data_IF_692954076231
#
_entry.id   IF_692954076231
#
_cell.length_a   1.000
_cell.length_b   1.000
_cell.length_c   1.000
_cell.angle_alpha   90.00
_cell.angle_beta   90.00
_cell.angle_gamma   90.00
#
_symmetry.space_group_name_H-M   'P 1'
#
loop_
_entity.id
_entity.type
_entity.pdbx_description
1 polymer ?
#
# COMPACT_ATOMS: atom_id res chain seq x y z
N UNK A 1 14.02 -13.06 5.93
CA UNK A 1 14.39 -12.33 4.60
C UNK A 1 15.53 -13.34 3.89
N UNK A 2 15.12 -13.35 2.66
CA UNK A 2 15.61 -14.24 1.80
C UNK A 2 17.47 -14.04 1.55
N UNK A 3 18.47 -15.36 1.90
CA UNK A 3 20.26 -15.27 1.71
C UNK A 3 20.43 -13.93 0.54
N UNK A 4 21.54 -13.89 0.61
CA UNK A 4 22.12 -13.59 -0.96
C UNK A 4 22.39 -14.96 -1.68
N UNK A 5 22.57 -15.96 -0.70
CA UNK A 5 22.50 -17.17 -1.76
C UNK A 5 21.05 -17.61 -1.95
N UNK A 6 19.95 -17.60 -1.23
CA UNK A 6 18.67 -17.95 -1.54
C UNK A 6 18.05 -17.42 -3.16
N UNK A 7 18.30 -15.96 -2.92
CA UNK A 7 17.97 -14.85 -4.11
C UNK A 7 18.61 -15.11 -5.05
N UNK A 8 20.10 -15.46 -5.14
CA UNK A 8 20.55 -15.99 -6.21
C UNK A 8 19.93 -17.29 -6.92
N UNK A 9 19.24 -18.24 -6.59
CA UNK A 9 18.99 -19.67 -6.76
C UNK A 9 17.25 -19.11 -7.26
N UNK A 10 16.53 -18.07 -6.87
CA UNK A 10 15.34 -18.06 -6.83
C UNK A 10 15.15 -16.44 -6.78
N UNK A 11 15.21 -15.49 -7.66
CA UNK A 11 15.42 -14.42 -7.95
C UNK A 11 13.83 -13.70 -8.52
N UNK A 12 13.40 -14.51 -8.40
CA UNK A 12 11.42 -14.30 -8.37
C UNK A 12 11.02 -13.91 -7.32
N UNK A 13 11.44 -14.03 -6.34
CA UNK A 13 11.45 -14.02 -4.96
C UNK A 13 11.57 -12.27 -4.15
N UNK A 14 12.32 -11.29 -5.20
CA UNK A 14 13.00 -10.35 -5.37
C UNK A 14 11.50 -9.48 -6.17
N UNK A 15 10.74 -9.63 -6.63
CA UNK A 15 10.06 -8.97 -7.73
C UNK A 15 8.91 -8.21 -6.05
N UNK A 16 8.61 -6.84 -6.99
CA UNK A 16 7.61 -6.29 -6.00
C UNK A 16 8.09 -6.17 -4.24
N UNK A 17 9.25 -6.21 -4.25
CA UNK A 17 10.17 -6.04 -2.42
C UNK A 17 9.58 -4.93 -1.99
N UNK A 18 9.70 -4.33 -2.53
CA UNK A 18 9.43 -2.81 -2.29
C UNK A 18 8.21 -1.98 -1.41
N UNK A 19 7.10 -2.84 -2.75
CA UNK A 19 5.81 -2.01 -2.54
C UNK A 19 5.65 -3.73 -0.69
N UNK A 20 6.14 -4.93 -0.75
CA UNK A 20 5.82 -5.79 -0.28
C UNK A 20 6.15 -5.32 0.81
N UNK A 21 7.91 -4.43 0.91
CA UNK A 21 8.15 -3.22 2.41
C UNK A 21 6.94 -2.53 2.88
N UNK A 22 6.24 -1.74 2.31
CA UNK A 22 5.56 -0.97 2.63
C UNK A 22 4.15 -1.73 3.25
N UNK A 23 3.61 -3.05 2.63
CA UNK A 23 2.61 -3.68 3.32
C UNK A 23 2.90 -3.79 4.25
N UNK A 24 4.45 -4.21 5.20
CA UNK A 24 4.76 -5.28 5.78
C UNK A 24 4.53 -3.87 7.02
N UNK A 25 4.92 -2.76 7.12
CA UNK A 25 4.58 -1.05 7.32
C UNK A 25 3.24 -0.90 7.26
N UNK A 26 2.12 -1.05 6.86
CA UNK A 26 1.28 -0.62 6.97
C UNK A 26 0.42 -1.64 7.89
N UNK A 27 0.31 -3.17 7.74
CA UNK A 27 0.32 -3.88 8.77
C UNK A 27 0.42 -3.48 10.24
N UNK A 28 2.12 -2.87 10.60
CA UNK A 28 2.43 -2.78 11.68
C UNK A 28 1.25 -1.24 11.95
N UNK A 29 1.27 -0.40 11.02
CA UNK A 29 0.66 0.91 11.11
C UNK A 29 -0.92 0.70 11.62
N UNK A 30 -2.24 -0.27 10.93
CA UNK A 30 -2.89 -0.65 11.60
C UNK A 30 -2.99 -1.30 12.74
N UNK A 31 -1.87 -2.23 13.59
CA UNK A 31 -2.04 -2.52 14.66
C UNK A 31 -1.76 -1.69 15.74
N UNK A 32 -0.92 -0.48 15.16
CA UNK A 32 -0.64 0.76 16.12
C UNK A 32 -1.77 1.81 16.61
N UNK A 33 -2.82 1.63 15.40
CA UNK A 33 -4.28 2.61 15.80
C UNK A 33 -5.09 1.42 15.81
N UNK A 34 -5.11 0.31 16.78
CA UNK A 34 -6.26 -0.95 16.39
C UNK A 34 -7.11 -0.76 15.42
N UNK A 35 -6.90 -0.69 14.25
CA UNK A 35 -7.45 -0.93 13.09
C UNK A 35 -6.82 -2.15 11.94
N UNK A 36 -6.82 -3.47 12.63
CA UNK A 36 -6.25 -4.33 11.38
C UNK A 36 -6.61 -4.42 10.04
N UNK A 37 -7.63 -4.36 9.82
CA UNK A 37 -8.04 -4.16 8.70
C UNK A 37 -8.17 -2.65 7.59
N UNK A 38 -6.80 -3.19 6.64
CA UNK A 38 -6.26 -1.93 6.31
C UNK A 38 -6.35 -2.03 4.66
N UNK A 39 -6.37 -0.79 3.50
CA UNK A 39 -6.26 -0.66 2.48
C UNK A 39 -4.92 0.11 2.31
N UNK A 40 -3.83 -0.27 1.94
CA UNK A 40 -2.73 0.41 2.04
C UNK A 40 -2.34 0.81 0.49
N UNK A 41 -1.86 1.78 -0.18
CA UNK A 41 -1.41 2.50 -1.45
C UNK A 41 -0.61 3.29 -0.81
N UNK A 42 0.45 3.39 -2.02
CA UNK A 42 1.55 3.42 -2.20
C UNK A 42 1.84 4.25 -3.27
N UNK A 43 1.86 5.25 -3.15
CA UNK A 43 2.12 6.24 -4.89
C UNK A 43 3.33 7.06 -4.74
N UNK A 44 4.42 6.38 -5.80
CA UNK A 44 5.43 6.68 -5.95
C UNK A 44 5.56 7.99 -7.16
N UNK A 45 6.70 8.18 -7.63
CA UNK A 45 6.76 9.38 -8.93
C UNK A 45 6.03 8.49 -10.37
N UNK A 46 6.44 7.00 -10.26
CA UNK A 46 6.09 6.67 -11.65
C UNK A 46 4.60 5.64 -11.63
N UNK A 47 4.53 4.88 -10.41
CA UNK A 47 3.27 3.90 -10.50
C UNK A 47 2.93 4.27 -9.03
N UNK A 48 1.49 3.69 -8.99
CA UNK A 48 1.18 3.67 -7.90
C UNK A 48 0.73 1.97 -6.93
N UNK A 49 0.76 1.56 -5.85
CA UNK A 49 0.72 0.19 -5.68
C UNK A 49 -0.18 -0.05 -4.50
N UNK A 50 -1.09 -0.76 -4.56
CA UNK A 50 -2.64 -0.58 -3.91
C UNK A 50 -2.22 -2.44 -3.13
N UNK A 51 -2.67 -2.76 -1.80
CA UNK A 51 -2.85 -4.09 -0.96
C UNK A 51 -4.05 -3.80 -0.35
N UNK A 52 -5.00 -5.11 -0.26
CA UNK A 52 -5.51 -5.28 1.05
C UNK A 52 -5.22 -5.82 2.12
N UNK A 53 -5.37 -5.62 3.42
CA UNK A 53 -4.52 -6.24 4.56
C UNK A 53 -6.00 -6.26 5.38
N UNK A 54 -6.29 -8.02 5.72
CA UNK A 54 -6.96 -7.76 6.96
C UNK A 54 -6.56 -8.91 8.02
N UNK A 55 -7.45 -8.36 9.27
CA UNK A 55 -6.91 -9.08 10.56
C UNK A 55 -5.72 -9.23 10.10
N UNK A 56 -5.09 -8.04 10.19
CA UNK A 56 -3.62 -7.76 10.00
C UNK A 56 -2.29 -8.77 8.86
N UNK A 57 -3.17 -9.61 8.46
CA UNK A 57 -2.41 -10.31 7.11
C UNK A 57 -2.35 -9.62 5.72
N UNK A 58 -2.06 -9.64 4.91
CA UNK A 58 -1.90 -9.32 3.30
C UNK A 58 -2.36 -10.22 2.27
N UNK A 59 -3.68 -9.94 1.56
CA UNK A 59 -4.12 -10.73 1.13
C UNK A 59 -3.01 -11.20 -0.10
N UNK A 60 -2.83 -11.98 -0.73
CA UNK A 60 -1.77 -12.72 -1.70
C UNK A 60 -3.00 -12.95 -3.00
N UNK A 61 -2.29 -12.24 -3.93
CA UNK A 61 -2.75 -11.94 -5.50
C UNK A 61 -2.32 -13.02 -6.53
N UNK A 62 -3.02 -13.96 -6.65
CA UNK A 62 -2.35 -15.20 -7.71
C UNK A 62 -2.48 -14.36 -9.00
N UNK A 63 -2.91 -13.75 -9.96
CA UNK A 63 -2.97 -13.24 -10.92
C UNK A 63 -1.80 -11.85 -11.26
N UNK A 64 -0.53 -11.56 -10.72
CA UNK A 64 0.54 -10.71 -11.45
C UNK A 64 0.95 -10.66 -12.49
N UNK A 65 0.60 -10.50 -13.73
CA UNK A 65 1.46 -10.56 -14.93
C UNK A 65 2.56 -10.09 -14.88
N UNK A 66 3.93 -10.73 -15.13
CA UNK A 66 5.22 -9.81 -15.95
C UNK A 66 5.12 -10.00 -16.95
N UNK A 67 5.41 -9.02 -17.70
CA UNK A 67 5.37 -8.93 -19.46
C UNK A 67 4.31 -9.16 -19.74
N UNK A 68 3.11 -8.58 -19.55
CA UNK A 68 1.53 -9.05 -19.97
C UNK A 68 1.55 -7.72 -21.07
N UNK A 69 1.04 -8.07 -22.05
CA UNK A 69 0.41 -7.31 -22.75
C UNK A 69 -0.60 -8.11 -23.99
N UNK A 70 -1.26 -6.91 -24.66
CA UNK A 70 -2.27 -7.79 -25.64
C UNK A 70 -2.19 -8.78 -26.49
N UNK A 71 -1.06 -9.10 -26.77
CA UNK A 71 -0.44 -10.35 -27.51
C UNK A 71 0.52 -11.26 -26.45
N UNK A 72 1.01 -10.82 -25.91
CA UNK A 72 1.48 -11.90 -24.95
C UNK A 72 1.08 -11.83 -23.24
N UNK A 73 0.82 -13.58 -23.32
CA UNK A 73 -0.13 -13.66 -22.17
C UNK A 73 1.21 -13.47 -20.56
N UNK A 74 2.08 -12.86 -20.80
CA UNK A 74 2.63 -12.73 -19.90
C UNK A 74 3.42 -13.72 -18.79
N UNK A 75 4.00 -13.83 -17.80
CA UNK A 75 4.51 -14.71 -16.19
C UNK A 75 3.62 -14.46 -15.28
N UNK A 76 2.78 -14.91 -14.69
CA UNK A 76 1.80 -15.11 -13.51
C UNK A 76 2.87 -15.38 -12.13
N UNK A 77 3.02 -14.46 -11.32
CA UNK A 77 3.21 -14.60 -10.00
C UNK A 77 2.66 -13.88 -9.10
N UNK A 78 2.64 -14.76 -7.99
CA UNK A 78 1.85 -14.28 -6.61
C UNK A 78 2.27 -13.65 -6.04
N UNK A 79 1.92 -12.37 -5.95
CA UNK A 79 2.36 -10.96 -4.81
C UNK A 79 0.79 -10.11 -4.19
N UNK A 80 1.24 -9.91 -3.18
CA UNK A 80 0.30 -9.16 -2.34
C UNK A 80 0.16 -7.61 -2.81
N UNK A 81 0.48 -7.11 -3.74
CA UNK A 81 0.52 -5.71 -4.58
C UNK A 81 -0.31 -5.96 -6.12
N UNK A 82 -1.33 -5.02 -6.14
CA UNK A 82 -2.15 -4.58 -7.09
C UNK A 82 -1.15 -3.07 -8.01
N UNK A 83 -0.59 -3.38 -8.91
CA UNK A 83 -0.44 -1.77 -9.98
C UNK A 83 -1.68 -1.30 -10.16
N UNK A 84 -1.51 -0.06 -9.82
CA UNK A 84 -2.93 1.01 -10.62
C UNK A 84 -2.32 2.09 -11.40
N UNK A 85 -1.02 1.84 -11.39
CA UNK A 85 -0.56 2.45 -12.75
C UNK A 85 -0.25 4.04 -12.72
N UNK A 86 -0.59 4.83 -11.96
CA UNK A 86 -0.31 6.52 -11.77
C UNK A 86 0.00 6.82 -10.60
N UNK A 87 1.33 7.85 -10.92
CA UNK A 87 2.02 8.33 -9.82
C UNK A 87 2.33 9.35 -10.31
N UNK A 88 3.36 10.67 -9.79
CA UNK A 88 3.43 11.94 -9.45
C UNK A 88 4.18 12.14 -10.71
N UNK A 89 4.38 11.32 -11.49
CA UNK A 89 5.00 11.67 -13.20
C UNK A 89 4.10 11.05 -14.31
N UNK A 90 2.84 10.95 -13.89
CA UNK A 90 2.29 10.05 -15.13
C UNK A 90 1.59 11.21 -15.49
N UNK A 91 1.73 11.37 -17.18
CA UNK A 91 1.97 12.51 -18.52
C UNK A 91 0.30 12.63 -17.99
N UNK A 92 -0.23 13.88 -18.17
CA UNK A 92 -1.48 14.56 -18.91
C UNK A 92 -0.96 15.02 -20.21
N UNK A 93 -2.21 14.62 -21.15
CA UNK A 93 -2.55 14.70 -22.35
C UNK A 93 -3.90 14.84 -22.80
N UNK A 94 -4.07 15.29 -24.25
CA UNK A 94 -5.44 15.38 -24.88
C UNK A 94 -5.32 14.86 -25.74
N UNK A 95 -5.94 13.83 -26.57
CA UNK A 95 -6.49 13.04 -27.12
C UNK A 95 -7.22 13.48 -28.45
N UNK A 96 -6.82 13.26 -29.65
CA UNK A 96 -7.22 13.44 -30.88
C UNK A 96 -9.20 13.90 -31.05
N UNK A 97 -9.79 13.39 -29.40
CA UNK A 97 -11.44 13.50 -29.89
C UNK A 97 -11.47 14.57 -28.99
N UNK A 98 -10.33 15.42 -28.05
CA UNK A 98 -10.49 16.24 -27.06
C UNK A 98 -10.87 15.93 -25.91
N UNK A 99 -10.63 14.47 -25.39
CA UNK A 99 -10.51 14.17 -24.37
C UNK A 99 -9.27 14.44 -23.16
N UNK A 100 -9.46 15.16 -22.06
CA UNK A 100 -8.21 14.73 -21.10
C UNK A 100 -7.70 13.35 -20.37
N UNK A 101 -6.63 13.14 -20.94
CA UNK A 101 -6.07 11.46 -20.58
C UNK A 101 -4.93 11.70 -19.12
N UNK A 102 -4.54 10.91 -18.13
CA UNK A 102 -3.34 10.94 -17.23
C UNK A 102 -3.10 9.47 -17.00
N UNK A 103 -1.45 9.39 -17.28
CA UNK A 103 -1.07 8.20 -17.46
C UNK A 103 -1.55 7.09 -18.81
N UNK A 104 -1.07 6.11 -18.91
CA UNK A 104 -0.39 5.26 -18.36
C UNK A 104 0.95 5.40 -18.50
N UNK A 105 1.26 6.33 -19.78
CA UNK A 105 2.65 6.93 -19.79
C UNK A 105 3.27 7.94 -18.51
N UNK A 106 4.47 7.54 -17.95
CA UNK A 106 5.04 8.66 -17.18
C UNK A 106 6.39 8.75 -17.47
N UNK A 107 7.01 10.06 -16.93
CA UNK A 107 8.00 11.13 -17.28
C UNK A 107 9.14 10.79 -16.24
N UNK A 108 9.15 9.06 -15.18
CA UNK A 108 9.76 8.66 -14.41
C UNK A 108 10.65 9.78 -13.66
N UNK A 109 11.53 10.03 -13.21
CA UNK A 109 12.88 10.67 -12.39
C UNK A 109 13.48 11.47 -13.49
N UNK A 110 13.99 10.82 -14.90
CA UNK A 110 14.57 11.47 -15.50
C UNK A 110 14.16 11.46 -16.73
N UNK A 111 13.53 12.22 -17.31
CA UNK A 111 13.84 13.67 -17.16
C UNK A 111 12.70 14.17 -16.56
N UNK A 112 11.76 13.51 -16.37
CA UNK A 112 10.62 13.75 -14.89
C UNK A 112 10.13 14.58 -15.43
N UNK A 113 8.97 15.29 -14.41
CA UNK A 113 8.31 16.12 -14.56
C UNK A 113 9.11 17.60 -14.85
N UNK A 114 8.07 18.18 -15.78
CA UNK A 114 8.76 19.80 -16.18
C UNK A 114 9.52 20.78 -15.00
N UNK A 115 8.72 20.62 -13.57
CA UNK A 115 9.01 21.11 -12.89
C UNK A 115 10.08 20.88 -12.23
N UNK A 116 11.03 19.76 -12.67
CA UNK A 116 12.63 19.66 -12.11
C UNK A 116 13.45 20.38 -12.76
N UNK A 117 13.28 20.45 -14.19
CA UNK A 117 13.92 21.55 -15.09
C UNK A 117 15.04 21.00 -16.11
N UNK A 118 14.85 19.35 -15.42
CA UNK A 118 16.19 17.79 -16.25
C UNK A 118 15.38 17.68 -17.66
N UNK A 119 14.88 19.31 -18.25
CA UNK A 119 14.40 18.60 -19.79
C UNK A 119 13.21 18.27 -20.14
N UNK A 120 12.42 17.90 -19.19
CA UNK A 120 11.06 17.10 -19.36
C UNK A 120 10.18 18.87 -19.98
N UNK A 121 9.39 18.01 -20.91
CA UNK A 121 8.25 18.87 -21.54
C UNK A 121 6.90 18.50 -21.51
N UNK A 122 6.82 17.33 -21.18
CA UNK A 122 5.28 16.98 -21.08
C UNK A 122 4.71 17.13 -19.40
N UNK A 123 3.36 18.00 -19.45
CA UNK A 123 2.62 17.85 -17.74
C UNK A 123 2.87 16.50 -17.04
N UNK A 124 2.75 16.69 -16.28
CA UNK A 124 2.68 15.68 -14.89
C UNK A 124 1.66 16.13 -13.73
N UNK A 125 1.48 15.38 -12.89
CA UNK A 125 0.53 14.99 -12.04
C UNK A 125 1.30 15.93 -10.92
N UNK A 126 3.01 15.94 -10.71
CA UNK A 126 3.68 16.91 -9.73
C UNK A 126 3.76 18.13 -10.19
N UNK A 127 3.68 18.23 -11.69
CA UNK A 127 3.16 19.39 -12.62
C UNK A 127 2.33 20.12 -11.65
N UNK A 128 0.81 19.43 -11.17
CA UNK A 128 -0.24 19.82 -11.66
C UNK A 128 -0.20 20.65 -9.81
N UNK A 129 0.45 19.70 -9.06
CA UNK A 129 0.15 19.61 -7.30
C UNK A 129 0.90 20.53 -7.26
N UNK A 130 2.02 21.86 -8.31
CA UNK A 130 3.17 22.95 -8.02
C UNK A 130 1.68 24.20 -8.63
N UNK A 131 1.10 23.83 -9.71
CA UNK A 131 0.76 24.91 -10.25
C UNK A 131 -0.66 25.09 -9.70
N UNK A 132 -1.15 24.57 -8.64
CA UNK A 132 -2.44 24.32 -7.63
C UNK A 132 -1.95 24.71 -6.21
N UNK A 133 -0.45 24.93 -6.10
CA UNK A 133 0.08 25.91 -5.27
C UNK A 133 0.08 24.19 -3.88
N UNK A 134 -0.55 23.05 -4.17
CA UNK A 134 0.11 22.36 -2.87
C UNK A 134 1.50 21.84 -2.38
N UNK A 135 2.47 21.67 -3.57
CA UNK A 135 3.54 21.64 -3.66
C UNK A 135 4.39 23.08 -3.37
N UNK A 136 5.54 23.16 -2.39
CA UNK A 136 6.54 24.21 -1.94
C UNK A 136 7.44 24.16 -3.20
N UNK A 137 7.86 25.30 -3.96
CA UNK A 137 8.39 25.72 -5.09
C UNK A 137 9.79 25.39 -4.71
N UNK A 138 10.27 26.40 -3.46
CA UNK A 138 11.17 26.19 -2.71
C UNK A 138 11.87 25.43 -2.04
N UNK A 139 10.84 24.49 -1.25
CA UNK A 139 11.25 23.74 -0.38
C UNK A 139 10.97 21.94 -0.69
N UNK A 140 11.14 21.40 -2.01
CA UNK A 140 10.96 20.45 -2.54
C UNK A 140 12.08 19.46 -2.02
N UNK A 141 12.00 18.52 -1.74
CA UNK A 141 12.87 17.60 -0.89
C UNK A 141 14.01 17.89 0.22
N UNK A 142 12.95 18.86 1.22
CA UNK A 142 14.16 19.73 1.77
C UNK A 142 15.22 21.00 1.38
N UNK A 143 14.60 21.62 0.30
CA UNK A 143 15.20 22.73 -0.49
C UNK A 143 16.82 21.93 -0.84
N UNK A 144 16.72 20.80 -1.66
CA UNK A 144 17.04 19.86 -2.28
C UNK A 144 17.28 20.43 -3.41
N UNK A 145 15.69 20.93 -3.93
CA UNK A 145 15.76 20.93 -5.53
C UNK A 145 14.43 22.34 -5.36
N UNK A 146 14.87 23.05 -5.99
CA UNK A 146 13.85 24.58 -6.39
C UNK A 146 13.30 24.24 -7.78
N UNK A 147 11.37 23.88 -7.39
CA UNK A 147 10.80 23.36 -8.64
C UNK A 147 10.68 24.60 -9.33
N UNK A 148 10.51 24.55 -10.76
CA UNK A 148 10.14 25.84 -12.02
C UNK A 148 8.96 25.82 -11.87
N UNK A 149 8.14 26.88 -11.42
CA UNK A 149 6.71 27.11 -11.32
C UNK A 149 5.86 27.22 -12.54
N UNK A 150 7.16 28.30 -13.31
CA UNK A 150 7.20 28.82 -14.30
C UNK A 150 6.87 27.85 -16.13
N UNK A 151 7.87 27.07 -15.82
CA UNK A 151 8.14 25.69 -16.67
C UNK A 151 6.62 24.85 -16.50
N UNK A 152 6.04 24.61 -15.23
CA UNK A 152 5.22 24.12 -15.17
C UNK A 152 3.98 24.41 -16.23
N UNK A 153 3.38 25.76 -15.49
CA UNK A 153 2.73 26.61 -16.41
C UNK A 153 2.54 26.10 -17.54
N UNK A 154 3.83 26.75 -18.40
CA UNK A 154 3.81 26.92 -19.23
C UNK A 154 3.40 25.08 -20.42
N UNK A 155 4.05 24.18 -19.47
CA UNK A 155 3.86 22.72 -20.30
C UNK A 155 1.86 22.72 -19.89
N UNK A 156 0.97 23.25 -18.98
CA UNK A 156 -0.29 23.53 -19.03
C UNK A 156 -0.86 23.88 -20.34
N UNK A 157 -0.07 24.89 -20.96
CA UNK A 157 -0.72 25.92 -22.09
C UNK A 157 -1.54 25.22 -22.84
N UNK A 158 -0.99 24.52 -23.15
CA UNK A 158 -1.54 23.40 -24.39
C UNK A 158 -3.11 22.76 -24.15
N UNK A 159 -2.88 22.16 -22.37
CA UNK A 159 -4.22 21.78 -22.14
C UNK A 159 -5.69 22.75 -21.66
N UNK A 160 -5.08 23.93 -20.99
CA UNK A 160 -5.83 24.69 -20.72
C UNK A 160 -6.38 25.40 -22.03
N UNK A 161 -5.90 25.32 -22.99
CA UNK A 161 -6.11 26.30 -24.55
C UNK A 161 -7.62 25.32 -24.89
N UNK A 162 -6.92 24.07 -24.92
CA UNK A 162 -7.83 22.79 -25.78
C UNK A 162 -8.88 22.95 -24.35
N UNK A 163 -9.16 22.67 -23.57
CA UNK A 163 -10.13 22.64 -22.45
C UNK A 163 -11.03 24.31 -22.22
N UNK A 164 -10.65 25.18 -22.98
CA UNK A 164 -11.08 26.60 -22.67
C UNK A 164 -11.13 27.04 -21.43
N UNK A 165 -10.62 26.92 -20.47
CA UNK A 165 -10.17 27.01 -18.86
C UNK A 165 -9.21 27.53 -18.99
N UNK A 166 -9.06 28.33 -17.44
CA UNK A 166 -7.56 28.41 -16.58
C UNK A 166 -6.37 27.51 -16.74
N UNK A 167 -4.89 27.74 -16.38
CA UNK A 167 -3.81 26.40 -16.65
C UNK A 167 -4.17 26.08 -14.87
N UNK A 168 -4.75 26.71 -13.59
CA UNK A 168 -5.03 26.19 -12.57
C UNK A 168 -6.20 25.39 -12.63
N UNK A 169 -7.08 25.46 -13.59
CA UNK A 169 -8.55 24.72 -13.83
C UNK A 169 -8.16 23.39 -14.90
N UNK A 170 -7.16 23.21 -15.33
CA UNK A 170 -6.49 22.72 -16.22
C UNK A 170 -5.60 21.14 -15.51
N UNK A 171 -4.87 21.97 -14.28
CA UNK A 171 -4.38 21.48 -13.59
C UNK A 171 -5.21 20.85 -12.53
N UNK A 172 -6.04 21.19 -11.85
CA UNK A 172 -6.88 20.68 -11.08
C UNK A 172 -8.18 19.37 -11.55
N UNK A 173 -7.93 19.61 -12.94
CA UNK A 173 -8.65 18.13 -13.57
C UNK A 173 -7.62 17.22 -13.62
N UNK A 174 -6.28 17.81 -13.56
CA UNK A 174 -5.60 16.53 -13.91
C UNK A 174 -5.67 15.62 -12.82
N UNK A 175 -5.23 16.69 -11.31
CA UNK A 175 -5.50 15.94 -10.15
C UNK A 175 -6.51 14.93 -9.88
N UNK A 176 -7.79 15.56 -10.42
CA UNK A 176 -9.27 14.96 -10.18
C UNK A 176 -8.90 13.90 -11.27
N UNK A 177 -8.72 13.61 -12.28
CA UNK A 177 -8.69 12.50 -13.13
C UNK A 177 -7.92 11.72 -12.56
N UNK A 178 -6.50 11.86 -11.98
CA UNK A 178 -5.75 10.88 -11.39
C UNK A 178 -6.20 10.03 -10.10
N UNK A 179 -6.76 11.13 -9.45
CA UNK A 179 -8.01 10.83 -8.34
C UNK A 179 -9.00 9.60 -8.53
N UNK A 180 -10.16 10.22 -9.57
CA UNK A 180 -10.56 9.07 -10.41
C UNK A 180 -10.37 7.76 -10.17
N UNK A 181 -9.30 7.86 -11.43
CA UNK A 181 -8.31 6.60 -11.59
C UNK A 181 -7.79 5.74 -10.42
N UNK A 182 -7.59 6.10 -9.27
CA UNK A 182 -6.66 5.61 -8.25
C UNK A 182 -7.96 4.87 -7.65
N UNK A 183 -9.26 5.60 -7.34
CA UNK A 183 -10.56 5.61 -6.65
C UNK A 183 -10.77 4.23 -7.41
N UNK A 184 -10.90 4.26 -8.45
CA UNK A 184 -11.60 3.45 -9.23
C UNK A 184 -10.95 1.98 -9.01
N UNK A 185 -9.58 2.29 -9.45
CA UNK A 185 -8.74 1.09 -8.60
C UNK A 185 -8.94 0.54 -7.33
N UNK A 186 -8.73 1.46 -6.51
CA UNK A 186 -9.16 1.04 -4.78
C UNK A 186 -10.35 0.54 -4.93
N UNK A 187 -11.73 0.46 -5.43
CA UNK A 187 -12.77 -0.33 -5.45
C UNK A 187 -12.92 -1.40 -6.24
N UNK A 188 -11.31 -1.53 -7.28
CA UNK A 188 -11.57 -3.26 -8.32
C UNK A 188 -10.68 -3.63 -7.13
N UNK A 189 -10.06 -3.26 -6.02
CA UNK A 189 -9.50 -4.54 -5.18
C UNK A 189 -9.76 -4.55 -3.69
N UNK A 190 -10.83 -4.04 -3.95
CA UNK A 190 -12.00 -3.99 -2.11
C UNK A 190 -13.70 -4.80 -2.37
N UNK A 191 -14.42 -3.47 -2.88
CA UNK A 191 -15.82 -3.88 -2.97
C UNK A 191 -15.61 -5.16 -4.24
N UNK A 192 -15.07 -5.23 -5.47
CA UNK A 192 -15.45 -6.55 -6.44
C UNK A 192 -14.33 -7.47 -5.68
N UNK A 193 -13.95 -7.43 -4.35
CA UNK A 193 -13.60 -8.42 -3.66
C UNK A 193 -14.56 -8.97 -2.38
N UNK A 194 -15.86 -8.13 -2.06
CA UNK A 194 -16.65 -8.42 -1.67
C UNK A 194 -16.23 -7.42 -0.08
N UNK A 195 -15.29 -6.76 -0.17
CA UNK A 195 -14.98 -5.51 1.30
C UNK A 195 -15.71 -4.45 0.87
N UNK A 196 -16.40 -4.13 1.93
CA UNK A 196 -16.74 -2.29 2.53
C UNK A 196 -15.51 -1.64 2.38
N UNK A 197 -15.25 -0.58 2.03
CA UNK A 197 -13.93 0.28 2.33
C UNK A 197 -14.30 1.14 3.33
N UNK A 198 -15.97 1.33 3.54
CA UNK A 198 -15.95 1.91 5.34
C UNK A 198 -15.83 1.15 6.52
N UNK A 199 -15.13 0.03 6.66
CA UNK A 199 -14.85 -0.88 7.21
C UNK A 199 -13.28 -0.45 7.26
N UNK A 200 -12.35 -0.47 6.16
CA UNK A 200 -11.00 0.02 6.37
C UNK A 200 -10.47 1.22 7.06
N UNK A 201 -9.49 1.53 7.65
CA UNK A 201 -8.75 2.47 7.20
C UNK A 201 -7.55 2.44 6.65
N UNK A 202 -7.39 3.46 5.34
CA UNK A 202 -6.65 3.61 4.08
C UNK A 202 -5.47 4.24 4.53
N UNK A 203 -4.17 3.28 4.66
CA UNK A 203 -2.73 3.65 4.66
C UNK A 203 -2.03 4.50 3.82
N UNK A 204 -1.71 5.44 3.24
CA UNK A 204 -0.98 5.85 2.02
C UNK A 204 0.58 6.34 2.51
N UNK A 205 1.40 6.25 1.56
CA UNK A 205 2.45 6.40 1.50
C UNK A 205 3.44 6.74 -0.07
N UNK A 206 4.63 6.87 0.41
CA UNK A 206 5.33 7.06 -0.90
C UNK A 206 5.18 9.02 -0.98
N UNK A 207 6.39 9.60 -1.91
CA UNK A 207 6.53 11.05 -1.85
C UNK A 207 5.72 11.65 -2.45
N UNK A 208 4.43 11.09 -3.21
CA UNK A 208 3.41 11.69 -3.92
C UNK A 208 1.73 10.95 -3.33
N UNK A 209 1.90 10.49 -2.14
CA UNK A 209 0.85 9.36 -1.87
C UNK A 209 -0.34 10.83 -1.00
N UNK A 210 0.26 11.05 0.08
CA UNK A 210 -0.12 11.99 0.98
C UNK A 210 -0.67 13.18 0.58
N UNK A 211 -0.48 13.88 -0.50
CA UNK A 211 -0.90 14.89 -1.42
C UNK A 211 -2.48 14.66 -2.09
N UNK A 212 -2.82 13.27 -1.85
CA UNK A 212 -3.79 12.77 -2.40
C UNK A 212 -4.88 12.00 -1.56
N UNK A 213 -4.08 11.61 -0.56
CA UNK A 213 -5.15 10.60 0.16
C UNK A 213 -6.22 10.79 1.11
N UNK A 214 -6.25 12.41 1.29
CA UNK A 214 -7.48 12.35 2.04
C UNK A 214 -8.59 12.91 0.94
N UNK A 215 -8.42 13.30 -0.21
CA UNK A 215 -9.64 13.06 -1.42
C UNK A 215 -10.13 11.56 -1.28
N UNK A 216 -8.94 10.80 -1.57
CA UNK A 216 -9.18 9.34 -1.65
C UNK A 216 -10.19 8.58 -0.32
N UNK A 217 -9.66 8.64 0.47
CA UNK A 217 -10.31 8.43 1.67
C UNK A 217 -11.61 9.13 1.93
N UNK A 218 -12.23 10.25 1.33
CA UNK A 218 -13.26 11.18 1.38
C UNK A 218 -14.27 10.12 0.45
N UNK A 219 -13.54 10.28 -0.48
CA UNK A 219 -14.31 9.49 -1.86
C UNK A 219 -14.84 7.78 -2.13
N UNK A 220 -13.72 7.57 -1.15
CA UNK A 220 -13.99 6.05 -0.17
C UNK A 220 -15.26 5.98 0.72
N UNK A 221 -15.15 6.64 1.56
CA UNK A 221 -15.75 6.93 2.52
C UNK A 221 -15.07 5.96 4.17
N UNK A 222 -13.92 5.91 3.88
CA UNK A 222 -12.99 4.76 4.94
C UNK A 222 -13.24 5.61 6.62
N UNK A 223 -13.20 4.33 6.90
CA UNK A 223 -13.03 4.51 8.85
C UNK A 223 -12.01 5.91 8.75
N UNK A 224 -10.80 5.68 8.60
CA UNK A 224 -9.63 7.21 8.64
C UNK A 224 -8.80 6.86 7.19
N UNK A 225 -8.18 7.90 7.15
CA UNK A 225 -6.84 8.02 6.23
C UNK A 225 -5.36 8.29 7.29
N UNK A 226 -4.71 7.10 6.87
CA UNK A 226 -3.04 7.46 7.83
C UNK A 226 -2.03 7.95 7.01
N UNK A 227 -1.33 8.41 7.27
CA UNK A 227 -0.58 8.74 6.66
C UNK A 227 0.98 8.48 7.66
N UNK A 228 1.67 7.48 7.52
CA UNK A 228 2.68 7.10 8.54
C UNK A 228 3.63 8.08 8.20
N UNK A 229 4.44 7.45 9.53
CA UNK A 229 5.78 8.63 9.66
C UNK A 229 6.95 7.92 8.03
N UNK A 230 7.48 8.78 7.70
CA UNK A 230 8.57 8.65 6.63
C UNK A 230 7.81 8.37 5.61
N UNK A 231 6.49 8.88 4.83
CA UNK A 231 5.60 7.59 3.83
C UNK A 231 6.57 8.16 2.55
N UNK A 232 7.57 9.50 1.91
CA UNK A 232 8.06 8.65 1.02
C UNK A 232 9.38 7.87 0.90
N UNK A 233 9.58 7.66 2.33
CA UNK A 233 10.19 6.05 2.51
C UNK A 233 9.84 4.91 3.44
N UNK A 234 8.10 5.04 2.92
CA UNK A 234 8.28 4.03 4.53
C UNK A 234 8.22 2.66 3.81
N UNK A 235 8.74 2.39 2.59
CA UNK A 235 8.80 0.71 2.20
C UNK A 235 9.91 0.41 3.03
N UNK A 236 10.99 0.96 2.91
CA UNK A 236 12.44 1.11 3.31
C UNK A 236 12.00 0.89 4.91
N UNK A 237 10.96 1.59 5.63
CA UNK A 237 11.25 1.32 7.09
C UNK A 237 10.16 0.80 7.46
N UNK A 238 9.23 -0.66 6.44
CA UNK A 238 8.36 -1.33 6.77
C UNK A 238 9.17 -3.07 6.21
N UNK A 239 10.22 -2.76 5.08
CA UNK A 239 11.26 -3.89 5.57
C UNK A 239 12.02 -4.07 6.85
N UNK A 240 12.73 -3.00 7.12
CA UNK A 240 13.34 -2.87 8.67
C UNK A 240 12.28 -3.48 10.10
N UNK A 241 11.29 -2.57 9.76
CA UNK A 241 10.05 -3.28 10.91
C UNK A 241 9.26 -4.29 9.67
N UNK A 242 10.33 -5.83 9.28
CA UNK A 242 9.84 -7.03 9.31
C UNK A 242 10.46 -7.83 10.30
N UNK A 243 9.73 -8.98 11.17
CA UNK A 243 9.97 -10.37 11.38
C UNK A 243 10.91 -10.75 10.11
N UNK A 244 12.15 -11.37 10.43
CA UNK A 244 12.45 -12.12 8.95
C UNK A 244 11.86 -13.00 9.07
N UNK A 245 11.01 -13.38 7.81
CA UNK A 245 10.03 -14.58 7.36
C UNK A 245 10.87 -15.27 6.64
N UNK A 246 10.43 -17.06 6.41
CA UNK A 246 10.65 -17.94 5.17
C UNK A 246 9.57 -18.69 5.14
N UNK A 247 8.96 -18.45 3.95
CA UNK A 247 8.58 -19.78 3.41
C UNK A 247 8.97 -21.35 2.84
N UNK A 248 8.11 -22.37 3.33
CA UNK A 248 8.73 -23.44 3.28
C UNK A 248 7.45 -24.51 2.38
N UNK A 249 7.42 -25.07 1.93
CA UNK A 249 7.02 -26.00 0.79
C UNK A 249 7.64 -27.23 0.86
N UNK A 250 6.23 -28.34 0.92
CA UNK A 250 7.02 -29.51 0.25
C UNK A 250 5.47 -30.13 -0.01
N UNK A 251 5.72 -30.94 -1.41
CA UNK A 251 4.71 -31.70 -1.82
C UNK A 251 4.56 -33.10 -1.23
N UNK A 252 2.96 -33.11 -0.56
CA UNK A 252 2.76 -33.98 -0.12
C UNK A 252 1.21 -34.86 -0.42
N UNK A 253 1.56 -35.89 -1.04
CA UNK A 253 -0.22 -36.75 -1.36
C UNK A 253 -0.34 -37.64 -0.48
N UNK A 254 -1.44 -37.37 -0.34
CA UNK A 254 -2.27 -38.26 0.60
C UNK A 254 -4.06 -37.73 1.04
N UNK A 255 -4.13 -38.79 1.56
CA UNK A 255 -5.61 -39.03 2.35
C UNK A 255 -5.80 -38.05 3.72
N UNK A 256 -7.17 -38.00 3.80
CA UNK A 256 -7.30 -37.44 5.42
C UNK A 256 -7.36 -38.55 6.27
N UNK A 257 -6.35 -39.24 6.68
CA UNK A 257 -7.14 -40.00 7.71
C UNK A 257 -5.49 -40.14 9.02
N UNK A 258 -6.35 -41.01 9.54
CA UNK A 258 -4.93 -40.79 10.83
C UNK A 258 -3.89 -41.69 10.21
N UNK A 259 -3.52 -42.19 9.15
CA UNK A 259 -1.57 -42.47 8.77
C UNK A 259 -1.32 -41.05 8.13
N UNK A 260 -2.42 -40.55 7.31
CA UNK A 260 -2.05 -39.27 6.55
C UNK A 260 -1.98 -38.05 7.37
N UNK A 261 -2.24 -37.48 8.41
CA UNK A 261 -1.91 -36.86 9.30
C UNK A 261 -0.58 -37.10 10.47
N UNK A 262 -0.27 -38.52 10.79
CA UNK A 262 1.01 -38.76 10.77
C UNK A 262 1.90 -38.51 10.20
N UNK A 263 1.53 -38.36 8.59
CA UNK A 263 2.43 -38.40 7.97
C UNK A 263 3.08 -36.72 7.52
N UNK A 264 1.79 -35.37 7.74
CA UNK A 264 1.70 -34.46 8.14
C UNK A 264 2.48 -34.10 8.68
N UNK A 265 2.17 -34.42 10.38
CA UNK A 265 3.21 -33.50 11.61
C UNK A 265 4.53 -34.32 11.15
N UNK A 266 5.06 -35.81 10.96
CA UNK A 266 6.29 -36.07 10.70
C UNK A 266 6.86 -35.24 9.45
N UNK A 267 6.76 -34.85 8.24
CA UNK A 267 6.67 -33.45 7.19
C UNK A 267 6.65 -32.18 7.64
N UNK A 268 5.79 -31.95 8.84
CA UNK A 268 6.24 -30.21 9.21
C UNK A 268 7.08 -30.29 10.16
N UNK A 269 7.55 -31.13 10.80
CA UNK A 269 8.90 -31.92 11.42
C UNK A 269 10.38 -31.37 11.01
N UNK A 270 10.00 -32.04 10.04
CA UNK A 270 11.55 -31.88 8.86
C UNK A 270 10.94 -30.53 8.40
N UNK A 271 10.39 -29.60 8.15
CA UNK A 271 10.39 -28.56 7.31
C UNK A 271 10.68 -27.52 9.12
N UNK A 272 10.21 -27.76 10.23
CA UNK A 272 10.91 -26.81 11.20
C UNK A 272 12.09 -26.76 11.13
N UNK A 273 12.92 -27.95 11.65
CA UNK A 273 14.44 -28.27 11.01
C UNK A 273 15.01 -27.44 9.94
N UNK A 274 14.46 -27.29 9.12
CA UNK A 274 14.72 -26.77 7.59
C UNK A 274 14.47 -24.83 8.23
N UNK A 275 14.33 -24.43 8.58
CA UNK A 275 13.68 -23.24 9.29
C UNK A 275 14.62 -22.76 10.32
N UNK A 276 14.74 -23.81 11.52
CA UNK A 276 15.93 -23.24 12.35
C UNK A 276 17.14 -23.60 11.48
N UNK A 277 17.70 -24.26 10.54
CA UNK A 277 18.60 -24.43 9.76
C UNK A 277 18.76 -22.46 9.15
N UNK A 278 17.76 -22.31 8.63
CA UNK A 278 17.14 -21.48 7.73
C UNK A 278 18.04 -20.20 8.68
N UNK A 279 17.75 -19.92 9.69
CA UNK A 279 17.71 -18.72 10.64
C UNK A 279 19.33 -19.23 11.63
N UNK A 280 19.52 -20.20 11.31
CA UNK A 280 20.75 -20.51 12.45
C UNK A 280 20.26 -20.47 13.55
N UNK A 281 18.85 -20.89 13.58
CA UNK A 281 18.81 -21.14 15.66
C UNK A 281 18.37 -22.19 15.84
N UNK A 282 18.42 -22.81 16.77
CA UNK A 282 18.65 -24.26 17.62
C UNK A 282 17.34 -24.15 18.83
N UNK A 283 16.44 -23.57 18.44
CA UNK A 283 15.46 -23.15 19.51
C UNK A 283 14.20 -23.05 18.79
N UNK A 284 13.30 -23.84 18.78
CA UNK A 284 12.20 -23.67 18.11
C UNK A 284 11.00 -22.50 18.83
N UNK A 285 11.13 -22.15 20.10
CA UNK A 285 10.47 -20.97 20.43
C UNK A 285 11.53 -19.42 20.04
N UNK A 286 12.09 -19.46 19.53
CA UNK A 286 12.61 -18.13 18.66
C UNK A 286 12.00 -17.98 17.06
N UNK A 287 11.11 -18.74 16.80
CA UNK A 287 10.09 -18.96 16.36
C UNK A 287 8.93 -18.67 16.05
N UNK A 288 7.86 -17.32 15.33
CA UNK A 288 7.04 -17.87 14.99
C UNK A 288 6.29 -19.05 14.11
N UNK A 289 5.55 -19.81 14.28
CA UNK A 289 5.41 -20.87 13.60
C UNK A 289 3.55 -21.09 13.04
N UNK A 290 3.48 -20.99 11.55
CA UNK A 290 2.26 -21.09 10.99
C UNK A 290 2.25 -22.44 10.40
N UNK A 291 1.28 -23.21 10.62
CA UNK A 291 1.27 -24.80 9.52
C UNK A 291 -0.02 -24.78 8.44
N UNK A 292 0.19 -24.62 7.60
CA UNK A 292 -1.40 -24.94 6.61
C UNK A 292 -0.86 -26.07 5.38
N UNK A 293 -2.15 -27.30 5.83
CA UNK A 293 -2.40 -27.78 4.44
C UNK A 293 -3.01 -27.36 3.19
N UNK A 294 -2.44 -27.30 2.29
CA UNK A 294 -3.14 -27.47 0.62
C UNK A 294 -4.16 -28.75 0.57
N UNK A 295 -4.90 -28.62 0.78
CA UNK A 295 -6.49 -29.91 0.38
C UNK A 295 -7.54 -29.20 -0.48
N UNK A 296 -7.94 -30.36 -1.04
CA UNK A 296 -9.21 -30.43 -1.95
C UNK A 296 -10.04 -31.35 -2.16
N UNK A 297 -10.84 -31.27 -2.31
CA UNK A 297 -11.98 -32.51 -2.66
C UNK A 297 -11.34 -33.35 -3.64
N UNK A 298 -11.61 -34.53 -3.74
CA UNK A 298 -10.90 -35.68 -4.91
C UNK A 298 -11.80 -34.95 -5.73
N UNK A 299 -11.31 -35.16 -7.20
CA UNK A 299 -11.57 -34.65 -8.83
C UNK A 299 -11.30 -33.25 -8.87
N UNK A 300 -11.14 -32.24 -7.46
CA UNK A 300 -11.39 -30.77 -7.76
C UNK A 300 -9.81 -30.68 -8.60
N UNK A 301 -9.53 -29.50 -9.17
CA UNK A 301 -8.31 -28.86 -9.37
C UNK A 301 -7.49 -27.72 -8.61
N UNK A 302 -8.76 -26.66 -7.80
CA UNK A 302 -7.63 -25.94 -7.17
C UNK A 302 -7.86 -26.58 -5.48
N UNK A 303 -6.83 -26.28 -4.85
CA UNK A 303 -6.84 -26.21 -3.58
C UNK A 303 -6.98 -25.37 -2.37
N UNK A 304 -7.50 -25.28 -1.65
CA UNK A 304 -7.61 -24.27 -0.12
C UNK A 304 -6.59 -24.77 0.62
N UNK A 305 -6.17 -23.84 0.87
CA UNK A 305 -5.10 -23.31 2.27
C UNK A 305 -5.64 -23.54 3.74
N UNK A 306 -5.83 -25.04 4.44
CA UNK A 306 -6.15 -25.09 5.85
C UNK A 306 -5.03 -25.00 7.07
N UNK A 307 -5.55 -24.22 7.81
CA UNK A 307 -4.68 -23.91 9.18
C UNK A 307 -4.57 -25.65 9.69
N UNK A 308 -3.55 -26.17 10.44
CA UNK A 308 -3.13 -26.86 10.61
C UNK A 308 -2.50 -26.92 12.40
N UNK A 309 -3.29 -28.03 12.98
CA UNK A 309 -2.82 -27.70 14.32
C UNK A 309 -2.18 -29.20 14.88
N UNK A 310 -1.45 -29.06 15.43
CA UNK A 310 -0.41 -29.98 15.82
C UNK A 310 -1.29 -31.45 16.24
N UNK A 311 -1.94 -30.91 16.96
CA UNK A 311 -3.42 -31.81 17.82
C UNK A 311 -4.23 -32.22 17.17
N UNK A 312 -4.38 -31.54 15.78
CA UNK A 312 -5.60 -31.70 14.83
C UNK A 312 -5.56 -33.65 14.97
N UNK A 313 -7.31 -33.24 15.07
CA UNK A 313 -8.03 -34.93 14.75
C UNK A 313 -8.37 -35.15 13.20
N UNK A 314 -8.54 -36.26 12.24
CA UNK A 314 -9.34 -36.16 10.97
C UNK A 314 -10.72 -35.68 11.35
N UNK A 315 -11.33 -35.77 12.17
CA UNK A 315 -12.79 -35.00 12.69
C UNK A 315 -12.08 -33.46 12.67
N UNK A 316 -11.72 -33.04 13.08
CA UNK A 316 -11.51 -31.65 13.48
C UNK A 316 -10.32 -30.60 12.17
N UNK A 317 -9.68 -31.75 11.30
CA UNK A 317 -9.43 -31.33 10.16
C UNK A 317 -10.25 -31.00 9.10
N UNK A 318 -11.33 -31.76 8.74
CA UNK A 318 -11.94 -32.03 7.65
C UNK A 318 -12.91 -30.85 8.10
N UNK A 319 -13.33 -30.73 9.27
CA UNK A 319 -14.37 -29.42 9.93
C UNK A 319 -13.84 -28.27 9.83
N UNK A 320 -12.44 -27.83 9.69
CA UNK A 320 -11.86 -26.33 9.75
C UNK A 320 -11.52 -26.76 7.82
N UNK A 321 -11.44 -27.83 7.24
CA UNK A 321 -11.46 -27.64 5.73
C UNK A 321 -12.56 -27.66 5.08
N UNK A 322 -13.61 -27.90 5.33
CA UNK A 322 -15.09 -27.60 5.28
C UNK A 322 -15.53 -26.38 4.87
N UNK A 323 -15.24 -25.58 6.60
CA UNK A 323 -15.36 -24.32 6.63
C UNK A 323 -14.58 -22.79 6.33
N UNK A 324 -13.37 -23.77 5.93
CA UNK A 324 -12.25 -22.69 4.63
C UNK A 324 -13.21 -22.70 3.56
N UNK A 325 -13.23 -24.51 2.82
CA UNK A 325 -13.87 -24.37 1.12
C UNK A 325 -15.06 -23.65 1.31
N UNK A 326 -15.89 -23.71 2.25
CA UNK A 326 -17.44 -23.15 2.11
C UNK A 326 -16.92 -21.48 1.71
N UNK A 327 -15.94 -20.75 2.61
CA UNK A 327 -15.88 -19.49 3.03
C UNK A 327 -15.10 -18.84 1.17
N UNK A 328 -13.76 -20.13 0.89
CA UNK A 328 -13.49 -20.05 -0.49
C UNK A 328 -14.92 -19.78 -1.89
N UNK A 329 -15.48 -20.34 -1.72
CA UNK A 329 -16.57 -21.13 -3.22
C UNK A 329 -17.50 -21.38 -2.40
N UNK A 330 -18.49 -20.82 -1.53
CA UNK A 330 -19.73 -20.85 -1.15
C UNK A 330 -20.36 -21.94 -0.79
N UNK A 331 -19.84 -23.12 -1.15
CA UNK A 331 -20.56 -24.47 -1.06
C UNK A 331 -19.42 -25.82 -0.05
N UNK A 332 -19.78 -26.95 0.47
CA UNK A 332 -18.95 -27.99 1.20
C UNK A 332 -19.83 -29.46 0.38
N UNK A 333 -18.82 -30.21 0.14
CA UNK A 333 -19.31 -31.56 -0.27
C UNK A 333 -19.34 -32.69 0.81
N UNK A 334 -19.61 -32.59 1.67
CA UNK A 334 -19.29 -33.71 3.13
C UNK A 334 -19.50 -35.08 2.43
N UNK A 335 -19.50 -35.53 1.47
CA UNK A 335 -19.52 -37.08 1.15
C UNK A 335 -17.93 -37.27 0.16
N UNK A 336 -17.74 -36.03 -0.07
CA UNK A 336 -16.17 -36.02 -1.27
C UNK A 336 -15.74 -36.14 -0.25
N UNK A 337 -14.50 -37.93 -0.62
CA UNK A 337 -13.12 -37.00 -0.34
C UNK A 337 -11.96 -36.63 -0.19
N UNK A 338 -11.53 -36.38 0.63
CA UNK A 338 -10.55 -34.86 0.91
C UNK A 338 -8.93 -35.47 0.59
N UNK A 339 -8.31 -34.76 -1.00
CA UNK A 339 -7.30 -35.59 -0.74
C UNK A 339 -5.91 -33.70 -0.28
N UNK A 340 -5.12 -34.07 0.20
CA UNK A 340 -3.78 -33.28 0.77
C UNK A 340 -2.85 -33.22 -0.43
N UNK A 341 -2.48 -31.95 -0.53
CA UNK A 341 -1.21 -31.60 -2.09
C UNK A 341 -0.16 -31.37 -1.82
N UNK A 342 -0.05 -30.48 -0.77
CA UNK A 342 1.36 -29.93 -0.74
C UNK A 342 0.97 -29.38 1.34
N UNK A 343 1.91 -28.90 2.14
CA UNK A 343 2.29 -28.32 3.33
C UNK A 343 3.13 -27.51 2.98
N UNK A 344 2.46 -26.41 3.69
CA UNK A 344 3.34 -25.12 3.92
C UNK A 344 3.20 -24.88 5.11
N UNK A 345 4.97 -24.80 5.49
CA UNK A 345 5.20 -23.89 7.01
C UNK A 345 5.50 -22.67 6.63
N UNK A 346 4.90 -21.57 7.25
CA UNK A 346 5.64 -19.99 7.43
C UNK A 346 6.12 -20.01 8.76
N UNK A 347 7.51 -19.78 8.77
CA UNK A 347 8.45 -19.23 10.21
C UNK A 347 8.62 -18.22 10.04
N UNK A 348 8.79 -17.27 11.13
CA UNK A 348 9.05 -16.15 11.07
C UNK A 348 10.13 -15.96 12.97
N UNK A 349 11.54 -15.49 11.98
CA UNK A 349 12.38 -15.33 13.10
C UNK A 349 11.64 -13.97 14.43
N UNK A 350 11.59 -14.80 15.85
CA UNK A 350 11.35 -13.82 16.58
C UNK A 350 12.85 -12.78 17.43
N UNK A 351 12.77 -11.62 15.93
CA UNK A 351 14.25 -10.84 15.93
C UNK A 351 13.89 -9.78 17.03
N UNK A 352 14.88 -9.12 17.28
CA UNK A 352 15.22 -7.38 17.13
C UNK A 352 14.20 -6.81 15.77
N UNK A 353 13.81 -5.91 15.99
CA UNK A 353 13.05 -5.35 14.78
C UNK A 353 12.85 -3.89 15.19
N UNK A 354 13.18 -3.07 14.12
CA UNK A 354 12.64 -1.19 14.23
C UNK A 354 11.57 -1.28 14.96
N UNK A 355 10.97 -0.62 16.50
CA UNK A 355 9.45 0.00 16.75
C UNK A 355 9.28 1.08 16.20
N UNK A 356 7.97 1.48 16.28
CA UNK A 356 7.75 2.79 16.30
C UNK A 356 7.96 3.87 17.40
N UNK A 357 8.89 4.63 17.30
CA UNK A 357 9.30 5.64 18.63
C UNK A 357 8.05 6.75 18.74
N UNK A 358 7.84 7.08 20.39
CA UNK A 358 6.69 7.33 20.72
C UNK A 358 7.71 9.07 20.70
N UNK A 359 6.64 10.46 20.33
CA UNK A 359 6.84 11.44 20.23
C UNK A 359 6.45 12.26 21.56
N UNK A 360 7.33 13.54 21.76
CA UNK A 360 6.77 13.78 22.87
C UNK A 360 5.47 14.49 23.04
N UNK A 361 4.54 14.23 24.30
CA UNK A 361 3.52 15.16 23.94
C UNK A 361 3.69 16.26 24.66
N UNK A 362 2.96 17.46 24.04
CA UNK A 362 2.80 18.39 24.60
C UNK A 362 1.25 19.19 24.69
N UNK A 363 1.32 20.34 25.85
CA UNK A 363 0.35 21.18 26.15
C UNK A 363 -0.17 21.88 25.01
N UNK A 364 0.66 22.42 24.83
CA UNK A 364 0.51 23.71 23.17
C UNK A 364 1.17 22.91 22.48
N UNK A 365 0.96 23.79 21.16
CA UNK A 365 1.36 23.42 19.74
C UNK A 365 2.45 24.73 19.39
N UNK A 366 3.81 24.14 19.25
CA UNK A 366 4.54 25.26 19.17
C UNK A 366 4.28 26.27 18.39
N UNK A 367 4.94 27.84 18.60
CA UNK A 367 4.45 28.65 18.25
C UNK A 367 5.39 28.99 16.68
N UNK A 368 6.30 28.00 15.98
CA UNK A 368 7.05 27.80 15.41
C UNK A 368 6.39 26.92 14.14
N UNK A 369 6.20 26.26 15.04
CA UNK A 369 5.27 24.96 14.32
C UNK A 369 4.69 25.45 12.98
N UNK A 370 4.04 26.29 13.04
CA UNK A 370 3.35 26.86 11.50
C UNK A 370 4.11 27.94 11.36
N UNK A 371 4.67 27.14 9.91
CA UNK A 371 6.17 28.20 9.16
C UNK A 371 5.37 29.38 8.47
N UNK A 372 4.12 28.87 7.49
CA UNK A 372 3.28 29.88 6.93
C UNK A 372 2.04 29.78 6.53
N UNK A 373 1.14 30.13 5.45
CA UNK A 373 0.40 30.28 4.98
C UNK A 373 0.79 29.95 3.05
N UNK A 374 0.17 29.42 2.69
CA UNK A 374 -0.01 29.24 1.00
C UNK A 374 -1.26 28.79 0.47
N UNK A 375 -1.65 29.46 -0.54
CA UNK A 375 -2.59 29.71 -1.30
C UNK A 375 -2.84 28.37 -1.95
N UNK A 376 -3.67 27.50 -1.97
CA UNK A 376 -4.04 26.22 -2.53
C UNK A 376 -5.41 26.45 -3.58
N UNK A 377 -5.60 26.07 -4.75
CA UNK A 377 -6.24 25.89 -6.04
C UNK A 377 -7.07 24.57 -5.45
N UNK A 378 -8.77 24.59 -4.93
CA UNK A 378 -9.76 24.04 -4.93
C UNK A 378 -10.27 23.25 -5.97
N UNK A 379 -10.08 23.75 -7.49
CA UNK A 379 -10.76 23.73 -8.34
C UNK A 379 -11.75 24.90 -8.54
N UNK A 380 -12.56 25.28 -9.79
CA UNK A 380 -13.70 26.27 -9.84
C UNK A 380 -15.04 26.75 -8.39
N UNK A 381 -14.86 25.63 -8.23
CA UNK A 381 -16.38 25.41 -7.15
C UNK A 381 -15.94 26.53 -6.01
N UNK A 382 -14.38 26.39 -5.49
CA UNK A 382 -14.11 26.93 -4.44
C UNK A 382 -12.75 28.06 -4.54
N UNK A 383 -12.01 27.55 -5.46
CA UNK A 383 -10.64 29.03 -6.26
C UNK A 383 -10.04 28.67 -5.62
N UNK A 384 -8.94 29.79 -4.81
CA UNK A 384 -7.92 30.12 -4.06
C UNK A 384 -8.13 29.98 -2.66
N UNK A 385 -7.52 29.17 -1.61
CA UNK A 385 -7.95 28.98 -0.54
C UNK A 385 -6.67 29.38 0.35
N UNK A 386 -6.43 30.04 1.27
CA UNK A 386 -5.47 30.62 2.01
C UNK A 386 -5.02 29.25 3.12
N UNK A 387 -4.20 28.43 3.03
CA UNK A 387 -4.17 26.85 4.05
C UNK A 387 -2.74 27.66 4.80
N UNK A 388 -2.45 27.03 5.92
CA UNK A 388 -1.89 27.09 6.67
C UNK A 388 -0.93 26.04 6.95
N UNK A 389 0.63 26.20 7.07
CA UNK A 389 1.36 25.11 6.68
C UNK A 389 1.78 25.04 7.97
N UNK A 390 2.23 23.96 8.25
CA UNK A 390 2.68 23.38 9.65
C UNK A 390 3.35 22.26 9.41
N UNK A 391 5.07 22.40 10.46
CA UNK A 391 6.38 21.75 9.81
C UNK A 391 5.17 20.29 10.58
N UNK A 392 5.75 18.98 10.24
CA UNK A 392 5.38 17.73 11.01
C UNK A 392 6.37 17.36 11.97
N UNK A 393 7.35 17.82 11.63
CA UNK A 393 8.40 17.53 13.04
C UNK A 393 8.37 18.15 14.24
N UNK A 394 7.31 19.22 14.04
CA UNK A 394 6.89 20.09 15.14
C UNK A 394 5.64 19.49 16.09
N UNK A 395 4.87 18.83 15.43
CA UNK A 395 3.88 17.82 15.69
C UNK A 395 4.39 17.09 16.70
N UNK A 396 3.35 17.66 17.99
CA UNK A 396 3.33 16.44 19.10
C UNK A 396 1.76 15.42 19.30
N UNK A 397 2.31 14.30 20.32
CA UNK A 397 1.39 13.40 20.25
C UNK A 397 -0.29 14.25 21.00
N UNK A 398 -1.38 13.51 20.24
CA UNK A 398 -2.45 14.11 20.86
C UNK A 398 -2.72 15.71 19.77
N UNK A 399 -1.65 16.47 19.62
CA UNK A 399 -1.82 17.43 18.66
C UNK A 399 -3.39 17.24 17.41
N UNK A 400 -4.01 18.06 17.62
CA UNK A 400 -5.30 17.58 16.87
C UNK A 400 -5.61 19.29 15.59
N UNK A 401 -5.66 19.54 14.62
CA UNK A 401 -5.50 20.33 13.65
C UNK A 401 -7.30 20.25 12.54
N UNK A 402 -7.67 21.62 12.35
CA UNK A 402 -8.62 21.14 11.55
C UNK A 402 -8.66 21.57 9.90
N UNK A 403 -8.97 21.28 9.13
CA UNK A 403 -8.06 21.88 7.87
C UNK A 403 -9.38 22.88 7.10
N UNK A 404 -9.20 23.12 6.37
CA UNK A 404 -8.07 23.25 5.09
C UNK A 404 -6.36 23.45 5.19
N UNK A 405 -5.30 22.63 5.57
CA UNK A 405 -3.77 22.93 5.67
C UNK A 405 -3.32 21.99 4.92
N UNK A 406 -1.85 22.22 4.36
CA UNK A 406 -0.80 21.56 4.76
C UNK A 406 -0.26 21.13 5.90
N UNK A 407 0.97 20.09 5.97
CA UNK A 407 1.60 19.21 6.56
C UNK A 407 2.48 18.77 6.01
N UNK A 408 4.00 19.77 6.04
CA UNK A 408 5.44 19.69 5.47
C UNK A 408 6.12 18.77 6.02
N UNK A 409 6.90 17.64 5.41
CA UNK A 409 8.20 16.78 6.06
C UNK A 409 8.88 16.61 4.70
N UNK A 410 10.43 16.44 5.00
CA UNK A 410 11.49 16.31 3.79
C UNK A 410 10.79 15.90 2.82
N UNK A 411 10.24 14.70 2.38
CA UNK A 411 9.90 13.62 1.56
C UNK A 411 8.23 13.76 0.95
N UNK A 412 7.19 14.96 1.41
CA UNK A 412 5.97 14.70 0.92
C UNK A 412 5.20 16.14 1.29
N UNK A 413 4.47 16.35 1.14
CA UNK A 413 3.76 17.22 1.86
C UNK A 413 1.93 16.62 1.97
N UNK A 414 1.31 16.78 3.19
CA UNK A 414 -0.03 16.23 2.97
C UNK A 414 -1.17 17.30 3.43
N UNK A 415 -1.91 16.98 2.43
CA UNK A 415 -3.15 17.78 2.67
C UNK A 415 -4.00 17.68 3.04
N UNK A 416 -4.58 18.15 4.30
CA UNK A 416 -5.35 18.16 4.57
C UNK A 416 -6.89 18.69 4.47
N UNK A 417 -8.41 18.04 4.12
CA UNK A 417 -9.47 18.83 3.33
C UNK A 417 -9.89 19.82 4.60
N UNK A 418 -10.91 20.87 3.99
CA UNK A 418 -12.40 21.34 4.44
C UNK A 418 -12.53 20.44 5.36
N UNK A 419 -13.24 20.55 6.24
CA UNK A 419 -14.42 19.69 7.33
C UNK A 419 -13.80 18.25 7.27
N UNK A 420 -12.27 18.26 7.23
CA UNK A 420 -11.50 17.26 8.01
C UNK A 420 -10.89 17.54 9.29
N UNK A 421 -10.35 16.46 10.31
CA UNK A 421 -9.49 16.81 11.15
C UNK A 421 -8.50 15.98 11.25
N UNK A 422 -7.18 16.38 11.75
CA UNK A 422 -6.03 15.63 11.77
C UNK A 422 -5.76 15.40 13.15
N UNK A 423 -5.28 14.50 13.37
CA UNK A 423 -4.53 14.11 14.38
C UNK A 423 -3.51 13.40 14.85
N UNK A 424 -2.33 13.87 15.25
CA UNK A 424 -1.09 13.30 15.50
C UNK A 424 -1.08 12.63 16.70
N UNK A 425 -0.63 10.89 16.26
CA UNK A 425 -0.49 9.98 17.59
C UNK A 425 0.29 9.86 18.47
N UNK A 426 0.34 9.08 19.60
CA UNK A 426 1.92 8.92 19.88
C UNK A 426 2.55 8.67 19.65
N UNK A 427 2.79 7.91 18.40
CA UNK A 427 3.73 7.02 17.64
C UNK A 427 4.03 8.47 16.08
N UNK A 428 3.69 9.50 16.29
CA UNK A 428 3.52 10.64 15.49
C UNK A 428 3.00 10.17 13.58
N UNK A 429 1.93 9.36 13.56
CA UNK A 429 0.87 8.69 12.62
C UNK A 429 0.06 10.39 12.34
N UNK A 430 -0.19 10.32 11.85
CA UNK A 430 -1.50 11.35 11.22
C UNK A 430 -2.61 10.88 10.93
N UNK A 431 -3.32 10.90 11.47
CA UNK A 431 -4.87 10.05 11.06
C UNK A 431 -6.04 11.20 11.10
N UNK A 432 -6.50 11.24 9.89
CA UNK A 432 -7.28 12.03 9.62
C UNK A 432 -8.87 11.56 9.53
N UNK A 433 -9.70 12.32 9.73
CA UNK A 433 -11.19 11.56 9.78
C UNK A 433 -12.22 13.01 9.30
N UNK A 434 -13.21 12.47 8.72
CA UNK A 434 -14.37 13.86 8.65
C UNK A 434 -14.50 13.99 9.88
N UNK A 435 -15.11 15.22 9.79
CA UNK A 435 -15.83 16.39 11.26
C UNK A 435 -16.95 15.52 10.74
N UNK A 436 -17.79 15.44 11.88
CA UNK A 436 -19.71 15.09 11.68
C UNK A 436 -20.43 16.03 11.59
#
# INVERSE_FOLDING_TARGET
MASFSDVRLQPLTLVESGPSGGIAGAVRVGQAIGAPDVLFLDVGGTTAKCSLILEGRPQIVPEYKLEWSRFSPGYTVQVPVVDIGAGGGSIASIDQAGHLHVGPESAGSTPGPVCYGRGGISPTITDAMLVTGILDPENFANGQMSLDVAAARTAFQPISDALNCSIEEASSAVIRIAEANMINALKLVTVQRGHDPRDLSLVVSGGAGPMLATKLGRELSVKSTVIPVYPGVFSAWGMLSALPRTDLRRTLFGEVDNEGLEKIRSEFQNLVVQAEDHFNVSDVEALNLQFAVEARYQGQEHSVSVVFQHNDTVQSFIQTFHATHETAYTFRLPESPIEITNLHLQAEHKSDIIGMSEIPQMDQLPGDAMKGVRDVFFGSDHGWVSCPVYDRALLFAGCQLDGPLLIEEPTTTSLVLAGQVVETTTTGLLVITELE
#
